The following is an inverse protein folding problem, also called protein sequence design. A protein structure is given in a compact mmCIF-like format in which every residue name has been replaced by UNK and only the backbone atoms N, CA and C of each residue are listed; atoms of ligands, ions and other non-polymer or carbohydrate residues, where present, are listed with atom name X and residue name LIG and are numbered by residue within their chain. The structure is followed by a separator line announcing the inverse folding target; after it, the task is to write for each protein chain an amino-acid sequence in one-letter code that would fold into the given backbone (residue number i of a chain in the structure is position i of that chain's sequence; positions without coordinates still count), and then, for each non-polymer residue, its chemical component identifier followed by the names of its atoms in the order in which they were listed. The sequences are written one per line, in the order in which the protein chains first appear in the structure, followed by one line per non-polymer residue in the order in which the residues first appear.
data_IF_616828059250
#
_entry.id   IF_616828059250
#
_cell.length_a   1.000
_cell.length_b   1.000
_cell.length_c   1.000
_cell.angle_alpha   90.00
_cell.angle_beta   90.00
_cell.angle_gamma   90.00
#
_symmetry.space_group_name_H-M   'P 1'
#
loop_
_entity.id
_entity.type
_entity.pdbx_description
1 polymer ?
#
# COMPACT_ATOMS: atom_id res chain seq x y z
N UNK A 1 -39.92 -1.81 21.53
CA UNK A 1 -40.33 -0.72 22.39
C UNK A 1 -41.82 -1.03 23.07
N UNK A 2 -42.31 -1.61 22.04
CA UNK A 2 -44.07 -2.51 22.79
C UNK A 2 -43.97 -2.74 24.21
N UNK A 3 -43.16 -3.80 24.49
CA UNK A 3 -42.93 -4.70 25.33
C UNK A 3 -42.45 -3.80 26.81
N UNK A 4 -42.04 -2.17 26.58
CA UNK A 4 -41.96 -1.92 27.61
C UNK A 4 -42.70 -0.68 28.22
N UNK A 5 -43.20 -0.18 27.00
CA UNK A 5 -44.35 0.95 27.21
C UNK A 5 -45.84 0.16 27.82
N UNK A 6 -45.82 -1.12 27.74
CA UNK A 6 -47.10 -2.27 28.27
C UNK A 6 -46.88 -2.48 29.72
N UNK A 7 -45.29 -2.86 30.25
CA UNK A 7 -44.71 -2.85 31.37
C UNK A 7 -44.91 -1.47 32.45
N UNK A 8 -44.71 0.17 31.80
CA UNK A 8 -45.00 0.65 32.17
C UNK A 8 -46.40 1.34 32.59
N UNK A 9 -47.04 1.08 31.66
CA UNK A 9 -48.61 1.07 32.12
C UNK A 9 -49.18 -0.33 32.75
N UNK A 10 -48.66 -1.11 32.72
CA UNK A 10 -48.96 -1.97 34.19
C UNK A 10 -48.52 -1.73 35.15
N UNK A 11 -47.50 -1.25 35.23
CA UNK A 11 -47.27 -0.78 36.57
C UNK A 11 -48.15 0.36 37.38
N UNK A 12 -48.13 1.58 36.44
CA UNK A 12 -48.93 2.35 36.77
C UNK A 12 -50.50 2.03 37.32
N UNK A 13 -50.97 1.22 36.17
CA UNK A 13 -51.80 1.05 36.88
C UNK A 13 -52.23 0.00 38.01
N UNK A 14 -51.44 -0.38 38.53
CA UNK A 14 -51.16 -1.20 39.60
C UNK A 14 -51.04 -0.53 40.65
N UNK A 15 -50.03 0.38 40.61
CA UNK A 15 -49.86 1.58 41.46
C UNK A 15 -51.36 2.68 41.72
N UNK A 16 -51.51 2.52 41.21
CA UNK A 16 -53.15 3.34 40.35
C UNK A 16 -54.37 2.64 41.41
N UNK A 17 -54.23 1.23 41.28
CA UNK A 17 -55.34 0.11 41.90
C UNK A 17 -55.15 0.17 43.31
N UNK A 18 -53.95 -0.07 43.79
CA UNK A 18 -53.45 0.09 45.34
C UNK A 18 -53.85 1.63 45.66
N UNK A 19 -53.22 2.67 45.12
CA UNK A 19 -54.04 3.73 45.47
C UNK A 19 -55.43 4.19 45.69
N UNK A 20 -56.15 3.71 44.90
CA UNK A 20 -57.41 3.62 45.25
C UNK A 20 -57.99 2.66 46.09
N UNK A 21 -58.00 1.48 46.66
CA UNK A 21 -58.32 0.56 47.42
C UNK A 21 -57.86 0.70 48.87
N UNK A 22 -56.25 0.81 48.96
CA UNK A 22 -55.89 1.28 50.48
C UNK A 22 -56.17 2.47 50.70
N UNK A 23 -56.22 3.34 49.71
CA UNK A 23 -56.01 4.98 50.19
C UNK A 23 -58.19 4.85 50.54
N UNK A 24 -59.57 4.12 49.63
CA UNK A 24 -60.05 4.55 50.59
C UNK A 24 -60.55 3.86 51.66
N UNK A 25 -59.88 2.23 51.48
CA UNK A 25 -59.92 1.72 52.86
C UNK A 25 -58.96 2.27 54.08
N UNK A 26 -58.17 3.10 54.20
CA UNK A 26 -57.79 4.31 55.53
C UNK A 26 -58.81 5.39 55.59
N UNK A 27 -59.03 5.93 54.82
CA UNK A 27 -60.14 7.05 55.00
C UNK A 27 -61.16 6.46 55.70
N UNK A 28 -61.83 5.33 55.58
CA UNK A 28 -62.71 4.60 56.14
C UNK A 28 -62.56 4.03 57.90
N UNK A 29 -61.21 3.84 58.15
CA UNK A 29 -60.33 2.66 59.19
C UNK A 29 -60.26 4.38 60.31
N UNK A 30 -59.96 5.60 59.61
CA UNK A 30 -59.66 6.72 60.12
C UNK A 30 -61.05 7.40 60.84
N UNK A 31 -61.83 6.45 61.66
CA UNK A 31 -63.08 7.11 62.04
C UNK A 31 -63.00 8.76 62.96
N UNK A 32 -62.95 9.60 61.91
CA UNK A 32 -62.64 10.99 62.18
C UNK A 32 -64.18 11.43 63.18
N UNK A 33 -64.62 11.00 63.82
CA UNK A 33 -65.48 12.00 64.67
C UNK A 33 -65.31 13.31 65.20
N UNK A 34 -65.27 14.21 64.02
CA UNK A 34 -65.02 15.60 64.41
C UNK A 34 -66.59 16.01 63.87
N UNK A 35 -67.45 16.73 64.58
CA UNK A 35 -68.56 17.44 64.03
C UNK A 35 -68.60 17.99 63.24
N UNK A 36 -69.49 18.25 61.91
CA UNK A 36 -69.04 18.97 60.35
C UNK A 36 -68.25 18.66 59.48
N UNK A 37 -67.65 17.89 59.81
CA UNK A 37 -66.49 17.35 59.10
C UNK A 37 -66.50 16.03 57.37
N UNK A 38 -66.87 16.88 56.35
CA UNK A 38 -67.76 16.22 55.39
C UNK A 38 -66.25 14.75 54.47
N UNK A 39 -67.07 13.94 54.98
CA UNK A 39 -65.63 12.71 53.97
C UNK A 39 -65.99 13.17 52.87
N UNK A 40 -66.68 13.47 51.68
CA UNK A 40 -66.54 13.94 50.44
C UNK A 40 -65.47 14.49 50.22
N UNK A 41 -65.55 15.66 50.75
CA UNK A 41 -64.05 16.60 50.49
C UNK A 41 -62.64 15.62 50.64
N UNK A 42 -62.48 14.92 51.48
CA UNK A 42 -61.28 14.24 51.39
C UNK A 42 -61.17 12.80 50.38
N UNK A 43 -62.26 12.07 50.04
CA UNK A 43 -61.96 11.45 48.60
C UNK A 43 -61.86 12.32 47.74
N UNK A 44 -62.37 13.36 47.40
CA UNK A 44 -61.92 14.95 46.18
C UNK A 44 -60.75 15.04 46.49
N UNK A 45 -60.00 15.64 47.81
CA UNK A 45 -58.53 15.86 47.78
C UNK A 45 -57.67 14.26 47.37
N UNK A 46 -58.27 13.31 48.23
CA UNK A 46 -57.44 12.38 47.19
C UNK A 46 -57.25 11.97 45.95
N UNK A 47 -58.24 12.53 45.35
CA UNK A 47 -58.38 11.74 43.88
C UNK A 47 -57.89 13.05 42.67
N UNK A 48 -57.93 14.06 43.62
CA UNK A 48 -57.09 15.34 42.52
C UNK A 48 -55.60 15.34 42.64
N UNK A 49 -55.20 14.82 44.19
CA UNK A 49 -53.53 14.47 44.62
C UNK A 49 -52.96 13.07 43.73
N UNK A 50 -53.93 12.16 43.47
CA UNK A 50 -53.56 11.06 42.52
C UNK A 50 -53.02 12.06 40.81
N UNK A 51 -53.62 12.55 40.82
CA UNK A 51 -54.23 12.88 38.86
C UNK A 51 -53.01 14.04 38.94
N UNK A 52 -52.40 14.65 40.09
CA UNK A 52 -51.75 15.74 39.70
C UNK A 52 -50.02 14.92 40.07
N UNK A 53 -50.20 14.06 40.85
CA UNK A 53 -49.18 12.80 41.03
C UNK A 53 -48.71 12.27 39.41
N UNK A 54 -49.92 12.29 39.27
CA UNK A 54 -49.38 10.65 38.24
C UNK A 54 -49.47 11.72 36.92
N UNK A 55 -49.90 12.80 36.47
CA UNK A 55 -49.68 14.07 35.75
C UNK A 55 -48.11 14.07 35.06
N UNK A 56 -47.56 14.44 36.47
CA UNK A 56 -46.29 15.01 36.61
C UNK A 56 -45.73 13.45 36.85
N UNK A 57 -45.17 12.87 36.99
CA UNK A 57 -44.60 11.30 36.66
C UNK A 57 -44.76 10.68 35.62
N UNK A 58 -45.81 11.25 34.78
CA UNK A 58 -45.83 11.08 33.05
C UNK A 58 -44.74 11.65 32.41
N UNK A 59 -45.16 13.27 33.05
CA UNK A 59 -44.30 13.82 32.33
C UNK A 59 -42.99 13.96 32.66
N UNK A 60 -42.17 13.47 34.05
CA UNK A 60 -41.16 13.33 33.88
C UNK A 60 -40.52 12.21 32.92
N UNK A 61 -41.26 11.13 33.46
CA UNK A 61 -40.45 10.29 32.79
C UNK A 61 -40.19 10.43 31.00
N UNK A 62 -41.52 10.82 30.31
CA UNK A 62 -41.25 11.12 28.99
C UNK A 62 -40.46 11.94 28.79
N UNK A 63 -40.88 12.94 29.63
CA UNK A 63 -39.12 14.37 29.59
C UNK A 63 -37.71 13.54 29.46
N UNK A 64 -36.99 12.57 30.41
CA UNK A 64 -36.11 11.92 30.55
C UNK A 64 -36.08 11.06 29.81
N UNK A 65 -37.03 10.31 28.96
CA UNK A 65 -36.56 9.76 28.06
C UNK A 65 -36.14 10.12 26.85
N UNK A 66 -36.78 11.31 26.34
CA UNK A 66 -36.54 12.40 25.26
C UNK A 66 -35.69 12.63 25.78
N UNK A 67 -34.76 13.12 26.76
CA UNK A 67 -33.08 13.64 26.67
C UNK A 67 -32.52 12.18 26.65
N UNK A 68 -32.03 11.48 27.05
CA UNK A 68 -31.73 10.38 26.63
C UNK A 68 -31.82 9.96 25.37
N UNK A 69 -32.79 9.49 24.52
CA UNK A 69 -32.92 9.66 22.92
C UNK A 69 -31.90 10.71 21.75
N UNK A 70 -32.27 11.84 22.70
CA UNK A 70 -31.84 13.42 21.77
C UNK A 70 -29.86 12.90 22.54
N UNK A 71 -29.18 12.58 24.26
CA UNK A 71 -27.90 12.36 23.91
C UNK A 71 -27.59 11.11 23.17
N UNK A 72 -27.89 9.96 22.67
CA UNK A 72 -27.33 8.96 21.89
C UNK A 72 -27.40 9.28 20.24
N UNK A 73 -28.72 10.08 20.08
CA UNK A 73 -28.53 10.57 18.40
C UNK A 73 -27.46 12.01 18.32
N UNK A 74 -27.15 13.01 19.58
CA UNK A 74 -26.11 13.76 19.78
C UNK A 74 -24.45 12.87 19.60
N UNK A 75 -24.63 11.64 20.28
CA UNK A 75 -23.41 10.67 20.40
C UNK A 75 -22.81 10.36 19.27
N UNK A 76 -24.19 9.45 18.34
CA UNK A 76 -24.32 8.71 17.36
C UNK A 76 -23.68 9.83 15.94
N UNK A 77 -24.38 11.09 15.64
CA UNK A 77 -23.81 11.98 15.67
C UNK A 77 -22.17 12.24 15.25
N UNK A 78 -21.97 12.73 16.55
CA UNK A 78 -20.66 13.46 16.78
C UNK A 78 -19.50 11.66 16.56
N UNK A 79 -20.04 10.36 16.80
CA UNK A 79 -19.32 9.67 16.11
C UNK A 79 -18.87 9.09 14.77
N UNK A 80 -20.45 9.61 13.88
CA UNK A 80 -20.21 9.73 12.22
C UNK A 80 -19.21 10.94 12.05
N UNK A 81 -19.55 11.87 12.34
CA UNK A 81 -18.63 13.00 12.00
C UNK A 81 -17.12 12.89 12.01
N UNK A 82 -17.04 12.22 13.43
CA UNK A 82 -15.84 11.27 13.53
C UNK A 82 -14.38 10.54 12.94
N UNK A 83 -15.92 9.02 12.43
CA UNK A 83 -15.36 8.56 11.19
C UNK A 83 -15.49 9.62 9.84
N UNK A 84 -16.22 10.50 9.40
CA UNK A 84 -16.14 11.16 8.14
C UNK A 84 -14.74 11.68 7.99
N UNK A 85 -14.35 12.35 8.98
CA UNK A 85 -13.28 13.05 9.30
C UNK A 85 -11.93 12.22 9.21
N UNK A 86 -12.26 10.87 9.52
CA UNK A 86 -11.08 10.03 9.68
C UNK A 86 -10.66 9.41 8.19
N UNK A 87 -11.93 9.17 7.72
CA UNK A 87 -12.40 8.74 6.29
C UNK A 87 -11.44 9.96 5.43
N UNK A 88 -11.81 11.23 5.41
CA UNK A 88 -11.25 12.14 4.70
C UNK A 88 -9.86 12.12 5.01
N UNK A 89 -9.12 12.43 5.92
CA UNK A 89 -7.74 12.54 6.45
C UNK A 89 -7.09 11.37 5.58
N UNK A 90 -7.52 10.16 5.76
CA UNK A 90 -6.76 8.90 5.45
C UNK A 90 -6.88 8.86 3.90
N UNK A 91 -7.73 9.61 3.12
CA UNK A 91 -7.92 9.55 1.99
C UNK A 91 -7.05 10.58 1.42
N UNK A 92 -6.70 11.83 2.06
CA UNK A 92 -5.75 12.94 1.84
C UNK A 92 -4.57 12.49 2.11
N UNK A 93 -3.94 11.51 3.26
CA UNK A 93 -3.00 11.28 3.08
C UNK A 93 -2.64 10.28 2.11
N UNK A 94 -3.39 9.25 1.66
CA UNK A 94 -3.26 8.37 0.55
C UNK A 94 -2.91 9.64 -0.79
N UNK A 95 -3.83 10.77 -0.66
CA UNK A 95 -3.53 11.29 -2.13
C UNK A 95 -1.78 11.77 -2.41
N UNK A 96 -1.76 11.97 -1.20
CA UNK A 96 -0.51 12.94 -0.91
C UNK A 96 0.48 11.76 -1.25
N UNK A 97 0.63 10.27 -0.13
CA UNK A 97 1.82 9.19 -0.95
C UNK A 97 1.81 8.98 -2.11
N UNK A 98 0.66 9.14 -2.90
CA UNK A 98 0.25 8.58 -4.06
C UNK A 98 1.37 9.85 -4.95
N UNK A 99 0.95 11.12 -5.00
CA UNK A 99 1.65 12.46 -5.82
C UNK A 99 3.08 12.16 -5.14
N UNK A 100 3.12 11.57 -4.31
CA UNK A 100 5.08 11.69 -3.84
C UNK A 100 5.71 11.00 -4.25
N UNK A 101 4.93 9.45 -4.61
CA UNK A 101 5.87 8.39 -4.86
C UNK A 101 5.75 8.51 -6.77
N UNK A 102 4.57 9.12 -7.11
CA UNK A 102 4.19 9.27 -8.78
C UNK A 102 3.73 8.32 -8.70
N UNK A 103 3.26 6.97 -8.13
CA UNK A 103 2.71 5.99 -8.48
C UNK A 103 1.48 5.65 -9.24
N UNK A 104 1.23 4.68 -10.40
CA UNK A 104 0.30 4.33 -11.39
C UNK A 104 -0.76 3.16 -10.22
N UNK A 105 -2.01 3.92 -9.73
CA UNK A 105 -2.78 2.65 -9.11
C UNK A 105 -3.98 2.14 -9.67
N UNK A 106 -3.83 0.83 -9.58
CA UNK A 106 -4.82 -0.05 -10.51
C UNK A 106 -5.41 -1.23 -9.73
N UNK A 107 -6.49 -0.90 -10.07
CA UNK A 107 -7.80 -1.97 -9.12
C UNK A 107 -8.28 -3.02 -10.55
N UNK A 108 -7.90 -4.31 -10.10
CA UNK A 108 -8.28 -5.85 -10.76
C UNK A 108 -9.11 -6.47 -10.36
N UNK A 109 -10.26 -6.90 -10.93
CA UNK A 109 -11.41 -8.00 -10.45
C UNK A 109 -10.91 -9.05 -11.35
N UNK A 110 -10.48 -10.13 -10.59
CA UNK A 110 -10.35 -11.07 -11.53
C UNK A 110 -11.45 -12.02 -11.73
N UNK A 111 -12.41 -12.15 -11.26
CA UNK A 111 -13.51 -12.97 -12.18
C UNK A 111 -14.12 -12.21 -13.28
N UNK A 112 -13.38 -10.95 -13.79
CA UNK A 112 -14.36 -10.14 -14.71
C UNK A 112 -13.35 -9.94 -15.31
N UNK A 113 -12.10 -10.14 -15.00
CA UNK A 113 -10.69 -9.88 -16.15
C UNK A 113 -10.73 -8.41 -16.55
N UNK A 114 -11.40 -7.65 -15.33
CA UNK A 114 -11.59 -6.26 -15.85
C UNK A 114 -10.47 -5.39 -14.98
N UNK A 115 -9.17 -4.34 -15.45
CA UNK A 115 -8.39 -3.63 -14.85
C UNK A 115 -9.20 -2.61 -14.93
N UNK A 116 -9.10 -1.72 -13.51
CA UNK A 116 -9.38 -0.69 -13.69
C UNK A 116 -8.37 0.67 -13.09
N UNK A 117 -7.73 1.43 -13.95
CA UNK A 117 -6.98 3.14 -13.29
C UNK A 117 -7.96 3.71 -12.13
N UNK A 118 -6.75 3.61 -10.94
CA UNK A 118 -7.17 4.63 -10.25
C UNK A 118 -7.22 5.73 -9.95
N UNK A 119 -5.75 6.04 -10.18
CA UNK A 119 -4.68 7.61 -10.41
C UNK A 119 -3.71 7.45 -11.01
N UNK A 120 -2.87 8.40 -11.35
CA UNK A 120 -1.38 8.37 -11.91
C UNK A 120 -1.66 7.84 -13.09
N UNK A 121 -2.43 6.88 -13.76
CA UNK A 121 -2.30 6.44 -15.11
C UNK A 121 -1.76 7.13 -16.16
N UNK A 122 -2.66 8.41 -16.14
CA UNK A 122 -2.75 9.53 -17.41
C UNK A 122 -1.25 10.22 -17.82
N UNK A 123 -0.88 10.49 -16.53
CA UNK A 123 0.15 11.82 -15.92
C UNK A 123 1.59 10.21 -16.08
N UNK A 124 1.72 9.15 -15.50
CA UNK A 124 3.11 8.25 -16.01
C UNK A 124 3.38 8.02 -18.09
N UNK A 125 1.55 7.86 -18.25
CA UNK A 125 1.94 7.01 -19.78
C UNK A 125 1.43 7.99 -20.55
N UNK A 126 1.40 9.29 -20.25
CA UNK A 126 0.74 9.98 -21.40
C UNK A 126 0.01 10.16 -21.82
N UNK A 127 -1.24 9.09 -21.51
CA UNK A 127 -2.75 9.67 -21.58
C UNK A 127 -3.77 10.72 -21.86
N UNK A 128 -4.75 11.02 -22.25
CA UNK A 128 -5.65 12.63 -22.30
C UNK A 128 -6.94 11.95 -21.16
N UNK A 129 -6.78 12.92 -19.96
CA UNK A 129 -7.88 12.49 -19.11
C UNK A 129 -9.49 11.85 -19.33
N UNK A 130 -9.99 10.62 -19.52
CA UNK A 130 -10.86 10.43 -20.05
C UNK A 130 -10.58 8.87 -20.78
N UNK A 131 -9.42 8.95 -21.48
CA UNK A 131 -8.93 7.75 -22.30
C UNK A 131 -9.56 6.12 -21.26
N UNK A 132 -10.35 5.50 -21.99
CA UNK A 132 -10.75 4.22 -21.29
C UNK A 132 -9.94 3.05 -22.26
N UNK A 133 -8.87 2.63 -21.11
CA UNK A 133 -7.52 1.80 -21.75
C UNK A 133 -8.23 0.79 -21.05
N UNK A 134 -8.37 -0.20 -21.63
CA UNK A 134 -9.05 -2.00 -21.63
C UNK A 134 -7.69 -2.36 -20.91
N UNK A 135 -7.43 -3.31 -19.91
CA UNK A 135 -6.45 -3.91 -19.89
C UNK A 135 -6.53 -5.06 -19.00
N UNK A 136 -5.81 -6.40 -19.54
CA UNK A 136 -5.89 -7.26 -18.71
C UNK A 136 -4.80 -8.53 -17.89
N UNK A 137 -4.98 -8.82 -16.78
CA UNK A 137 -3.79 -9.42 -16.67
C UNK A 137 -3.53 -11.09 -17.15
N UNK A 138 -4.73 -11.39 -17.51
CA UNK A 138 -4.53 -12.70 -18.60
C UNK A 138 -4.16 -12.25 -19.54
N UNK A 139 -3.99 -10.98 -20.44
CA UNK A 139 -3.18 -11.26 -22.01
C UNK A 139 -2.10 -10.09 -21.83
N UNK A 140 -2.58 -8.81 -20.79
CA UNK A 140 -1.44 -7.61 -20.95
C UNK A 140 -1.10 -7.38 -22.07
N UNK A 141 -1.82 -6.76 -22.94
CA UNK A 141 -1.48 -6.24 -23.89
C UNK A 141 -0.83 -4.96 -24.46
N UNK A 142 -0.32 -4.12 -23.84
CA UNK A 142 0.80 -3.35 -23.25
C UNK A 142 2.00 -3.60 -22.72
N UNK A 143 1.97 -5.21 -22.21
CA UNK A 143 3.43 -5.39 -22.06
C UNK A 143 4.16 -5.69 -23.30
N UNK A 144 5.43 -4.97 -23.54
CA UNK A 144 6.46 -5.68 -24.43
C UNK A 144 6.35 -7.19 -24.45
N UNK A 145 6.00 -7.41 -26.16
CA UNK A 145 5.93 -8.54 -26.32
C UNK A 145 7.40 -9.87 -25.99
N UNK A 146 8.24 -9.17 -25.69
CA UNK A 146 9.23 -10.32 -24.71
C UNK A 146 9.17 -10.66 -23.54
N UNK A 147 8.69 -9.37 -22.61
CA UNK A 147 8.31 -9.62 -21.44
C UNK A 147 6.86 -10.07 -21.30
N UNK A 148 6.09 -10.24 -22.16
CA UNK A 148 4.49 -10.31 -21.67
C UNK A 148 4.07 -12.15 -20.75
N UNK A 149 5.10 -13.06 -21.93
CA UNK A 149 4.85 -14.71 -21.10
C UNK A 149 5.22 -14.58 -20.08
N UNK A 150 6.37 -14.07 -19.47
CA UNK A 150 6.94 -14.38 -18.58
C UNK A 150 6.07 -13.48 -17.01
N UNK A 151 5.75 -12.22 -17.93
CA UNK A 151 5.01 -11.37 -16.65
C UNK A 151 3.42 -12.35 -16.36
N UNK A 152 3.25 -12.90 -17.40
CA UNK A 152 1.28 -13.84 -17.11
C UNK A 152 1.84 -14.53 -16.10
N UNK A 153 2.91 -15.23 -16.60
CA UNK A 153 3.18 -16.71 -15.96
C UNK A 153 3.40 -16.39 -14.44
N UNK A 154 4.14 -14.98 -13.88
CA UNK A 154 4.26 -14.60 -12.83
C UNK A 154 2.56 -14.35 -12.16
N UNK A 155 1.95 -13.59 -12.61
CA UNK A 155 0.89 -13.55 -12.07
C UNK A 155 0.23 -14.68 -12.37
N UNK A 156 0.12 -15.76 -13.12
CA UNK A 156 -0.80 -16.93 -12.73
C UNK A 156 -0.12 -17.79 -11.51
N UNK A 157 0.95 -17.46 -11.63
CA UNK A 157 1.61 -18.07 -10.27
C UNK A 157 0.91 -17.94 -8.50
N UNK A 158 1.11 -16.54 -8.60
CA UNK A 158 0.98 -16.01 -7.65
C UNK A 158 -1.35 -16.48 -7.16
N UNK A 159 -2.05 -16.73 -7.94
CA UNK A 159 -3.24 -16.95 -7.47
C UNK A 159 -2.86 -18.21 -7.40
N UNK A 160 -2.12 -19.00 -7.44
CA UNK A 160 -2.36 -20.90 -7.19
C UNK A 160 -1.20 -21.05 -5.97
N UNK A 161 -0.05 -20.71 -5.79
CA UNK A 161 0.83 -20.79 -4.63
C UNK A 161 0.57 -20.00 -3.40
N UNK A 162 -0.45 -19.82 -3.28
CA UNK A 162 -1.08 -19.27 -1.82
C UNK A 162 -0.18 -17.72 -1.36
N UNK A 163 0.98 -17.64 -2.07
CA UNK A 163 1.02 -15.37 -1.73
C UNK A 163 0.07 -14.78 -2.04
N UNK A 164 0.07 -13.59 -1.29
CA UNK A 164 -0.74 -12.70 -1.17
C UNK A 164 -0.02 -11.87 -2.71
N UNK A 165 1.18 -11.71 -2.52
CA UNK A 165 2.33 -10.46 -3.20
C UNK A 165 2.34 -10.62 -4.49
N UNK A 166 2.23 -9.69 -5.31
CA UNK A 166 3.23 -10.51 -6.74
C UNK A 166 4.25 -9.30 -7.13
N UNK A 167 4.80 -9.45 -7.88
CA UNK A 167 5.58 -8.27 -8.23
C UNK A 167 6.05 -8.82 -9.47
N UNK A 168 6.57 -7.60 -10.36
CA UNK A 168 7.01 -7.85 -11.95
C UNK A 168 7.91 -6.36 -12.14
N UNK A 169 8.83 -6.81 -13.20
CA UNK A 169 9.54 -5.27 -13.86
C UNK A 169 9.17 -5.51 -15.20
N UNK A 170 8.51 -4.73 -15.75
CA UNK A 170 8.47 -5.17 -17.40
C UNK A 170 8.66 -3.65 -18.21
N UNK A 171 8.66 -3.61 -19.58
CA UNK A 171 8.41 -2.88 -20.44
C UNK A 171 6.56 -2.46 -21.08
N UNK A 172 6.30 -0.87 -20.55
CA UNK A 172 4.84 -0.65 -21.10
C UNK A 172 4.43 0.24 -21.84
N UNK A 173 3.66 0.15 -22.63
CA UNK A 173 3.56 0.98 -23.71
C UNK A 173 2.79 2.02 -23.19
N UNK A 174 3.39 3.01 -23.70
CA UNK A 174 3.33 4.85 -23.66
C UNK A 174 1.86 5.13 -24.73
N UNK A 175 1.18 6.34 -24.24
CA UNK A 175 0.40 6.61 -25.41
C UNK A 175 1.23 7.04 -26.52
N UNK A 176 2.53 7.31 -26.52
CA UNK A 176 3.20 8.41 -27.40
C UNK A 176 3.93 6.79 -28.36
N UNK A 177 3.63 5.88 -27.81
CA UNK A 177 4.45 4.42 -28.95
C UNK A 177 5.37 3.54 -28.22
N UNK A 178 5.97 4.50 -27.21
CA UNK A 178 7.15 4.23 -27.00
C UNK A 178 7.32 3.02 -25.43
N UNK A 179 8.28 2.47 -25.00
CA UNK A 179 7.52 1.94 -24.11
C UNK A 179 8.85 2.37 -22.77
N UNK A 180 8.64 2.20 -21.35
CA UNK A 180 8.88 2.65 -20.36
C UNK A 180 9.15 1.34 -19.65
N UNK A 181 10.39 1.36 -18.54
CA UNK A 181 10.42 0.39 -17.61
C UNK A 181 9.51 0.81 -16.43
N UNK A 182 8.58 -0.09 -16.08
CA UNK A 182 7.58 -0.02 -14.68
C UNK A 182 8.02 -1.18 -14.11
N UNK A 183 8.52 -0.76 -12.49
CA UNK A 183 8.02 -1.79 -11.48
C UNK A 183 6.32 -2.07 -10.72
N UNK A 184 6.16 -2.97 -10.83
CA UNK A 184 4.65 -3.19 -10.81
C UNK A 184 4.23 -4.18 -9.49
N UNK A 185 3.35 -3.59 -8.52
CA UNK A 185 3.83 -4.50 -7.29
C UNK A 185 1.90 -4.64 -7.00
N UNK A 186 1.38 -5.77 -6.97
CA UNK A 186 0.27 -6.23 -6.62
C UNK A 186 -0.08 -7.23 -4.79
N UNK A 187 -1.09 -6.65 -4.53
CA UNK A 187 -1.81 -7.52 -3.29
C UNK A 187 -3.09 -8.22 -3.86
N UNK A 188 -3.00 -9.23 -3.48
CA UNK A 188 -4.08 -10.49 -3.63
C UNK A 188 -4.91 -9.71 -2.46
N UNK A 189 -6.49 -9.92 -2.60
CA UNK A 189 -7.53 -9.92 -1.54
C UNK A 189 -8.49 -10.86 -2.13
N UNK A 190 -8.24 -12.15 -0.82
CA UNK A 190 -9.33 -12.87 -0.65
C UNK A 190 -10.43 -13.02 -0.46
N UNK A 191 -11.58 -14.21 -0.62
CA UNK A 191 -12.47 -13.63 -0.05
C UNK A 191 -12.82 -14.96 1.19
N UNK A 192 -13.88 -15.69 1.82
CA UNK A 192 -13.85 -16.11 2.89
C UNK A 192 -13.39 -17.42 2.54
N UNK A 193 -13.65 -18.02 1.35
CA UNK A 193 -13.24 -19.48 0.77
C UNK A 193 -11.51 -19.27 0.72
N UNK A 194 -10.66 -17.94 1.02
CA UNK A 194 -9.72 -17.94 0.91
C UNK A 194 -8.99 -18.08 -1.12
N UNK A 195 -10.00 -17.85 -1.55
CA UNK A 195 -9.75 -17.49 -3.55
C UNK A 195 -9.42 -16.00 -3.17
N UNK A 196 -8.70 -16.09 -5.06
CA UNK A 196 -8.41 -14.87 -5.02
C UNK A 196 -9.44 -13.86 -6.06
N UNK A 197 -10.20 -12.95 -5.18
CA UNK A 197 -11.25 -12.21 -5.79
C UNK A 197 -10.77 -10.70 -7.00
N UNK A 198 -10.20 -10.10 -6.28
CA UNK A 198 -9.38 -9.04 -6.59
C UNK A 198 -7.68 -8.55 -6.21
N UNK A 199 -7.62 -8.10 -7.00
CA UNK A 199 -6.20 -7.25 -6.88
C UNK A 199 -5.93 -6.00 -6.73
N UNK A 200 -4.85 -5.47 -5.91
CA UNK A 200 -4.60 -3.92 -5.82
C UNK A 200 -3.58 -3.64 -5.61
N UNK A 201 -2.73 -2.64 -6.73
CA UNK A 201 -1.42 -2.60 -7.28
C UNK A 201 -1.42 -1.27 -7.23
N UNK A 202 -0.13 -0.86 -7.50
CA UNK A 202 0.76 0.41 -8.00
C UNK A 202 1.81 -0.12 -9.13
N UNK A 203 1.73 0.76 -10.31
CA UNK A 203 3.29 0.24 -11.20
C UNK A 203 3.72 2.09 -10.54
N UNK A 204 5.13 2.08 -10.59
CA UNK A 204 6.34 2.97 -10.34
C UNK A 204 7.15 3.03 -11.92
N UNK A 205 7.42 4.65 -12.24
CA UNK A 205 8.28 4.22 -13.36
C UNK A 205 9.67 4.61 -13.07
N UNK A 206 10.30 3.52 -13.33
CA UNK A 206 11.59 3.47 -13.36
C UNK A 206 12.56 3.35 -14.43
N UNK A 207 12.28 3.90 -15.70
CA UNK A 207 12.59 4.09 -16.75
C UNK A 207 14.08 4.86 -16.80
N UNK A 208 13.74 6.07 -15.94
CA UNK A 208 15.42 6.58 -15.80
C UNK A 208 16.75 5.89 -14.78
N UNK A 209 15.95 5.29 -13.87
CA UNK A 209 16.77 4.00 -12.88
C UNK A 209 17.05 3.19 -13.64
N UNK A 210 16.71 2.07 -14.40
CA UNK A 210 16.96 0.96 -15.54
C UNK A 210 17.85 1.61 -16.43
N UNK A 211 17.75 2.92 -17.35
CA UNK A 211 18.16 3.25 -18.42
C UNK A 211 19.45 3.75 -17.71
N UNK A 212 19.65 4.68 -16.77
CA UNK A 212 21.15 4.43 -16.08
C UNK A 212 21.76 3.38 -15.66
N UNK A 213 21.61 2.69 -15.40
CA UNK A 213 21.96 1.23 -14.17
C UNK A 213 22.47 0.54 -15.78
N UNK A 214 21.69 0.15 -17.06
CA UNK A 214 22.05 -0.68 -18.15
C UNK A 214 23.06 0.53 -18.95
N UNK A 215 23.05 1.30 -18.62
CA UNK A 215 24.46 2.48 -19.11
C UNK A 215 25.62 2.36 -18.35
N UNK A 216 25.38 2.08 -17.06
CA UNK A 216 26.44 2.45 -16.04
C UNK A 216 27.58 0.71 -15.97
N UNK A 217 26.22 -0.23 -16.80
CA UNK A 217 26.84 -1.45 -16.86
C UNK A 217 27.43 -1.82 -17.99
N UNK A 218 26.75 -1.06 -18.98
CA UNK A 218 27.24 -1.23 -20.45
C UNK A 218 29.15 -0.51 -20.54
N UNK A 219 29.11 0.66 -19.75
CA UNK A 219 30.75 0.88 -19.16
C UNK A 219 31.58 0.52 -18.40
N UNK A 220 30.78 0.10 -17.73
CA UNK A 220 31.81 -1.27 -16.79
C UNK A 220 32.40 -2.50 -17.96
N UNK A 221 31.54 -3.26 -18.43
CA UNK A 221 31.96 -4.04 -19.63
C UNK A 221 33.04 -3.64 -20.23
N UNK A 222 32.83 -2.40 -20.73
CA UNK A 222 33.91 -1.74 -21.44
C UNK A 222 35.20 -1.49 -21.13
N UNK A 223 34.98 -1.03 -20.11
CA UNK A 223 36.55 -0.63 -19.02
C UNK A 223 37.13 -2.22 -18.93
N UNK A 224 35.98 -2.86 -18.03
CA UNK A 224 36.67 -4.22 -18.31
C UNK A 224 37.65 -4.78 -19.12
N UNK A 225 36.84 -5.14 -20.49
CA UNK A 225 37.45 -5.66 -21.51
C UNK A 225 38.51 -4.35 -22.17
N UNK A 226 38.93 -3.49 -21.65
CA UNK A 226 40.18 -2.82 -22.13
C UNK A 226 41.11 -3.38 -21.15
N UNK A 227 40.27 -3.25 -20.04
CA UNK A 227 41.35 -3.75 -18.69
C UNK A 227 42.22 -5.00 -19.48
N UNK A 228 41.46 -5.71 -19.45
CA UNK A 228 41.44 -7.37 -19.89
C UNK A 228 42.66 -7.75 -20.99
N UNK A 229 42.66 -6.75 -22.22
CA UNK A 229 43.72 -6.71 -23.07
C UNK A 229 44.43 -5.54 -22.82
N UNK A 230 44.47 -4.49 -22.33
CA UNK A 230 45.71 -4.44 -22.10
C UNK A 230 46.94 -5.05 -21.13
N UNK A 231 45.90 -5.91 -20.13
CA UNK A 231 46.80 -7.24 -19.16
C UNK A 231 47.97 -7.93 -19.98
N UNK A 232 47.25 -8.76 -21.37
CA UNK A 232 47.26 -9.21 -21.81
C UNK A 232 48.58 -8.86 -23.02
N UNK A 233 48.31 -7.55 -23.24
CA UNK A 233 49.49 -7.36 -24.23
C UNK A 233 50.50 -7.06 -23.66
N UNK A 234 50.76 -6.29 -22.04
CA UNK A 234 51.88 -5.81 -21.43
C UNK A 234 52.17 -7.78 -20.99
N UNK A 235 51.45 -8.41 -20.24
CA UNK A 235 52.39 -9.74 -20.18
C UNK A 235 53.28 -10.50 -21.32
N UNK A 236 53.16 -10.18 -22.16
CA UNK A 236 53.34 -11.06 -23.61
C UNK A 236 54.67 -10.51 -23.57
N UNK A 237 55.53 -9.22 -23.47
CA UNK A 237 56.90 -9.10 -23.64
C UNK A 237 57.27 -9.00 -21.83
N UNK A 238 56.61 -9.41 -20.77
CA UNK A 238 57.08 -9.08 -19.31
C UNK A 238 57.59 -10.99 -19.33
N UNK A 239 56.37 -11.99 -20.04
CA UNK A 239 57.27 -13.65 -19.86
C UNK A 239 58.53 -13.58 -20.48
N UNK A 240 58.43 -12.68 -22.01
CA UNK A 240 59.51 -12.81 -22.08
C UNK A 240 60.78 -12.28 -21.83
N UNK A 241 60.67 -11.42 -21.01
CA UNK A 241 61.88 -11.05 -20.19
C UNK A 241 61.85 -11.74 -19.07
N UNK A 242 61.09 -12.51 -18.12
CA UNK A 242 61.44 -13.60 -17.04
C UNK A 242 61.88 -14.30 -17.31
N UNK A 243 61.33 -15.35 -19.02
CA UNK A 243 61.98 -16.14 -19.67
C UNK A 243 63.73 -16.15 -19.74
N UNK A 244 64.00 -15.08 -20.26
CA UNK A 244 65.09 -14.85 -20.43
C UNK A 244 66.46 -14.45 -19.58
N UNK A 245 65.97 -14.23 -18.73
CA UNK A 245 66.92 -13.54 -17.42
C UNK A 245 67.49 -14.74 -16.95
N UNK A 246 67.21 -16.12 -16.92
CA UNK A 246 67.67 -17.23 -16.36
C UNK A 246 68.60 -17.86 -17.13
N UNK A 247 68.45 -17.68 -18.79
CA UNK A 247 69.11 -18.14 -19.38
C UNK A 247 70.68 -17.09 -19.45
N UNK A 248 70.45 -15.67 -19.12
CA UNK A 248 71.39 -14.70 -19.39
C UNK A 248 72.66 -15.25 -18.29
N UNK A 249 72.00 -16.15 -16.93
CA UNK A 249 72.60 -16.08 -16.15
C UNK A 249 73.81 -17.18 -16.55
N UNK A 250 72.95 -17.98 -17.22
CA UNK A 250 73.50 -19.29 -17.34
C UNK A 250 74.56 -19.38 -19.05
N UNK A 251 74.26 -18.18 -19.53
CA UNK A 251 74.86 -18.15 -20.71
C UNK A 251 76.57 -16.95 -20.17
N UNK A 252 76.59 -16.53 -18.86
CA UNK A 252 78.07 -16.45 -18.30
C UNK A 252 79.35 -17.22 -18.70
N UNK A 253 79.77 -16.88 -20.14
CA UNK A 253 80.38 -17.64 -21.06
C UNK A 253 80.71 -17.93 -22.32
N UNK A 254 79.76 -17.46 -23.29
CA UNK A 254 79.49 -17.51 -24.08
C UNK A 254 79.05 -16.12 -24.69
N UNK A 255 80.23 -15.23 -25.19
CA UNK A 255 79.65 -13.83 -25.62
C UNK A 255 78.85 -14.04 -27.02
N UNK A 256 78.57 -15.03 -27.66
CA UNK A 256 77.68 -14.88 -28.81
C UNK A 256 76.17 -15.25 -28.18
N UNK A 257 75.94 -16.42 -27.55
CA UNK A 257 75.10 -16.30 -26.96
C UNK A 257 74.20 -15.36 -25.88
N UNK A 258 75.00 -14.95 -25.48
CA UNK A 258 74.68 -14.11 -23.95
C UNK A 258 74.36 -12.25 -25.04
N UNK A 259 74.77 -12.24 -26.27
CA UNK A 259 74.80 -11.00 -27.10
C UNK A 259 72.99 -11.17 -27.37
N UNK A 260 73.10 -12.21 -27.71
CA UNK A 260 71.47 -12.50 -28.60
C UNK A 260 70.38 -12.24 -27.46
N UNK A 261 70.86 -13.32 -26.35
CA UNK A 261 69.99 -12.72 -25.21
C UNK A 261 69.47 -11.44 -24.73
N UNK A 262 70.46 -10.96 -24.98
CA UNK A 262 70.45 -9.22 -24.36
C UNK A 262 69.47 -8.79 -25.68
N UNK A 263 69.90 -8.78 -26.59
CA UNK A 263 68.90 -8.44 -27.71
C UNK A 263 67.03 -8.84 -27.56
N UNK A 264 66.97 -10.11 -27.45
CA UNK A 264 65.85 -10.31 -26.70
C UNK A 264 65.41 -9.59 -25.95
N UNK A 265 65.97 -9.30 -25.04
CA UNK A 265 65.56 -8.33 -23.71
C UNK A 265 65.62 -7.26 -24.21
N UNK A 266 66.24 -6.33 -24.81
CA UNK A 266 65.86 -5.08 -25.18
C UNK A 266 65.08 -5.04 -26.35
N UNK A 267 64.60 -5.91 -26.95
CA UNK A 267 63.38 -5.83 -27.83
C UNK A 267 62.02 -6.11 -27.01
N UNK A 268 61.97 -7.13 -25.82
CA UNK A 268 60.91 -7.59 -25.03
C UNK A 268 60.93 -5.80 -24.41
N UNK A 269 61.77 -5.06 -23.81
CA UNK A 269 61.77 -3.91 -22.76
C UNK A 269 60.81 -2.75 -23.68
N UNK A 270 61.55 -2.53 -24.95
CA UNK A 270 60.69 -1.45 -26.16
C UNK A 270 59.34 -1.93 -26.61
N UNK A 271 59.17 -3.28 -26.71
CA UNK A 271 57.94 -3.50 -26.96
C UNK A 271 56.68 -3.46 -25.67
N UNK A 272 57.81 -3.64 -24.20
CA UNK A 272 56.74 -3.34 -23.12
C UNK A 272 56.73 -1.92 -22.64
N UNK A 273 57.70 -0.79 -23.04
CA UNK A 273 57.04 0.69 -23.26
C UNK A 273 56.38 1.09 -24.01
N UNK A 274 57.00 0.45 -25.48
CA UNK A 274 55.40 0.93 -26.36
C UNK A 274 54.07 0.61 -25.83
N UNK A 275 54.04 -1.22 -25.28
CA UNK A 275 52.65 -1.12 -24.81
C UNK A 275 52.12 0.00 -23.99
N UNK A 276 53.21 0.39 -23.15
CA UNK A 276 52.78 1.01 -21.84
C UNK A 276 52.21 2.54 -22.01
N UNK A 277 53.25 2.89 -22.76
CA UNK A 277 52.37 4.70 -23.72
C UNK A 277 51.34 4.31 -24.85
N UNK A 278 51.11 2.76 -25.39
CA UNK A 278 49.78 2.51 -26.22
C UNK A 278 48.59 2.95 -25.10
N UNK A 279 49.01 2.30 -24.03
CA UNK A 279 47.78 2.17 -22.89
C UNK A 279 47.58 3.39 -21.89
N UNK A 280 48.35 4.09 -21.92
CA UNK A 280 48.38 5.76 -21.53
C UNK A 280 47.69 6.55 -22.33
N UNK A 281 47.85 6.58 -23.66
CA UNK A 281 47.51 7.36 -24.70
C UNK A 281 45.62 6.86 -24.81
N UNK A 282 45.50 5.69 -25.06
CA UNK A 282 44.43 5.50 -25.05
C UNK A 282 43.25 6.07 -23.55
N UNK A 283 43.69 5.79 -22.19
CA UNK A 283 43.15 6.16 -20.84
C UNK A 283 43.34 8.11 -21.27
N UNK A 284 44.13 8.38 -21.74
CA UNK A 284 43.85 10.15 -21.74
C UNK A 284 42.44 10.39 -23.01
N UNK A 285 42.18 9.17 -23.86
CA UNK A 285 41.03 9.79 -24.83
C UNK A 285 39.44 9.10 -24.06
N UNK A 286 40.14 8.93 -22.85
CA UNK A 286 38.41 8.78 -22.16
C UNK A 286 37.54 9.72 -21.44
N UNK A 287 38.39 10.97 -21.37
CA UNK A 287 37.90 11.93 -20.77
C UNK A 287 37.32 12.91 -21.72
#
# INVERSE_FOLDING_TARGET
MRKFTFSLIAIYLLVGFVWLVAGSWLIRKVNVQIPGFNLQYVYNLKDMLFLVVSITSIALITQNRYRRLLLKEKELNGQLVKHEQKMHKLLQDYQYVNEATNDCIWDYDIAKDELKWVSGYDEMFGYQDGTVVKDTFWRMPRVHPHDREQTIELFRNVLTSGDRRWAAEYRYLCHDGNYKYVADRGYLILNDALEPVRMLGAMQDIHEVTTYRQQLESQNAQLKEIAWLNSHEVRRPLCNITAVIPMVKESIGDPASLLELITILEISACELDQTIHKVNAQTQTLD
#
